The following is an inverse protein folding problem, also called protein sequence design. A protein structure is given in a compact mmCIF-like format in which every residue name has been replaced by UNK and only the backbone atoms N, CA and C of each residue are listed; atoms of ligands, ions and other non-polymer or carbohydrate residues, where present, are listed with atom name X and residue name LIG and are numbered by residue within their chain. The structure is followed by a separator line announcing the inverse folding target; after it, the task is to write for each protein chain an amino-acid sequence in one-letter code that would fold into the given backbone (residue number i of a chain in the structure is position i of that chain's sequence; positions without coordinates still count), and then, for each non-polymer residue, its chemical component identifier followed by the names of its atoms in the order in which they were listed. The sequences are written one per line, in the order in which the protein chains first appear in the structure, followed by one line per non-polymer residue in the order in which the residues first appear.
data_IF_193820076671
#
_entry.id   IF_193820076671
#
_cell.length_a   1.000
_cell.length_b   1.000
_cell.length_c   1.000
_cell.angle_alpha   90.00
_cell.angle_beta   90.00
_cell.angle_gamma   90.00
#
_symmetry.space_group_name_H-M   'P 1'
#
loop_
_entity.id
_entity.type
_entity.pdbx_description
1 polymer ?
#
# COMPACT_ATOMS: atom_id res chain seq x y z
N UNK A 1 -1.99 -24.62 1.86
CA UNK A 1 -1.19 -23.27 1.21
C UNK A 1 -2.31 -22.15 0.31
N UNK A 2 -3.20 -23.29 -0.51
CA UNK A 2 -3.47 -22.73 -1.52
C UNK A 2 -4.87 -22.14 -0.84
N UNK A 3 -5.72 -22.66 0.11
CA UNK A 3 -6.57 -22.47 0.82
C UNK A 3 -6.47 -20.68 1.58
N UNK A 4 -5.81 -20.21 2.18
CA UNK A 4 -5.50 -19.21 2.68
C UNK A 4 -5.17 -18.04 1.39
N UNK A 5 -5.14 -18.41 0.38
CA UNK A 5 -5.27 -17.18 -0.76
C UNK A 5 -6.77 -17.11 -1.17
N UNK A 6 -7.81 -18.35 -1.17
CA UNK A 6 -8.83 -18.65 -1.67
C UNK A 6 -9.80 -17.50 -0.88
N UNK A 7 -9.54 -17.87 0.71
CA UNK A 7 -10.22 -16.96 1.60
C UNK A 7 -9.58 -15.42 1.07
N UNK A 8 -8.80 -14.62 1.09
CA UNK A 8 -8.56 -13.43 0.53
C UNK A 8 -8.66 -13.01 -0.70
N UNK A 9 -9.29 -13.71 -1.52
CA UNK A 9 -10.25 -14.09 -2.77
C UNK A 9 -11.33 -13.53 -2.57
N UNK A 10 -11.89 -14.15 -1.68
CA UNK A 10 -13.28 -13.67 -1.45
C UNK A 10 -13.39 -13.02 -0.67
N UNK A 11 -12.61 -12.10 0.46
CA UNK A 11 -13.38 -10.86 0.90
C UNK A 11 -13.36 -9.72 -0.31
N UNK A 12 -12.35 -9.54 -1.17
CA UNK A 12 -12.24 -8.63 -1.97
C UNK A 12 -13.58 -8.78 -3.11
N UNK A 13 -14.37 -9.57 -3.24
CA UNK A 13 -15.51 -10.04 -4.27
C UNK A 13 -16.78 -9.70 -3.64
N UNK A 14 -17.08 -9.72 -2.74
CA UNK A 14 -18.26 -8.96 -2.06
C UNK A 14 -19.06 -7.94 -2.46
N UNK A 15 -19.36 -7.65 -3.45
CA UNK A 15 -20.04 -6.62 -4.31
C UNK A 15 -21.36 -7.19 -4.98
N UNK A 16 -22.60 -7.37 -3.88
CA UNK A 16 -24.17 -8.25 -3.90
C UNK A 16 -24.55 -6.25 -4.41
N UNK A 17 -25.33 -6.33 -5.48
CA UNK A 17 -26.01 -4.81 -5.60
C UNK A 17 -27.19 -5.05 -4.57
N UNK A 18 -26.95 -3.56 -3.74
CA UNK A 18 -28.49 -3.27 -3.36
C UNK A 18 -29.10 -1.66 -3.00
N UNK A 19 -29.65 -0.98 -4.18
CA UNK A 19 -30.19 0.11 -3.93
C UNK A 19 -31.47 -0.39 -3.18
N UNK A 20 -32.02 0.25 -2.22
CA UNK A 20 -32.86 1.55 -2.23
C UNK A 20 -32.65 3.16 -2.15
N UNK A 21 -32.86 3.93 -3.03
CA UNK A 21 -33.84 5.61 -2.66
C UNK A 21 -33.55 6.31 -1.36
N UNK A 22 -32.77 7.63 -1.65
CA UNK A 22 -34.00 8.87 -1.05
C UNK A 22 -33.66 9.23 0.38
N UNK A 23 -33.00 10.21 0.65
CA UNK A 23 -32.62 11.64 1.47
C UNK A 23 -32.65 11.64 2.49
N UNK A 24 -31.74 12.05 3.25
CA UNK A 24 -31.61 13.36 4.19
C UNK A 24 -29.92 13.76 3.63
N UNK A 25 -29.32 15.18 3.80
CA UNK A 25 -29.08 16.37 3.68
C UNK A 25 -27.95 16.39 5.02
N UNK A 26 -27.13 15.58 5.26
CA UNK A 26 -26.18 15.08 6.69
C UNK A 26 -24.84 16.29 6.59
N UNK A 27 -24.99 17.18 7.23
CA UNK A 27 -23.70 17.80 7.05
C UNK A 27 -22.19 17.06 7.20
N UNK A 28 -22.02 16.75 6.49
CA UNK A 28 -20.12 16.30 6.58
C UNK A 28 -18.81 17.30 7.13
N UNK A 29 -19.05 16.99 8.31
CA UNK A 29 -18.24 17.34 9.33
C UNK A 29 -16.53 16.94 8.53
N UNK A 30 -16.10 16.95 8.15
CA UNK A 30 -15.06 16.97 7.55
C UNK A 30 -13.79 16.08 8.24
N UNK A 31 -13.99 15.09 8.91
CA UNK A 31 -12.97 14.40 9.40
C UNK A 31 -11.33 14.85 8.94
N UNK A 32 -10.48 15.08 9.21
CA UNK A 32 -9.11 14.57 8.97
C UNK A 32 -8.72 13.50 8.49
N UNK A 33 -8.55 13.76 6.65
CA UNK A 33 -8.01 12.94 6.02
C UNK A 33 -6.86 11.81 6.70
N UNK A 34 -7.30 10.71 7.26
CA UNK A 34 -6.34 9.56 7.48
C UNK A 34 -6.08 9.58 6.22
N UNK A 35 -4.67 9.34 5.86
CA UNK A 35 -3.71 9.38 4.98
C UNK A 35 -4.50 7.68 4.20
N UNK A 36 -5.21 7.74 2.86
CA UNK A 36 -5.55 6.81 1.93
C UNK A 36 -4.91 5.61 2.17
N UNK A 37 -4.81 4.61 2.79
CA UNK A 37 -4.40 3.25 3.14
C UNK A 37 -3.39 3.09 1.54
N UNK A 38 -2.07 2.70 2.04
CA UNK A 38 -1.44 2.28 0.94
C UNK A 38 -1.23 3.26 -0.75
N UNK A 39 -1.61 5.02 0.18
CA UNK A 39 -1.04 5.77 -0.64
C UNK A 39 0.34 6.06 -0.90
N UNK A 40 1.38 6.55 -2.17
CA UNK A 40 2.19 7.13 -2.29
C UNK A 40 2.76 7.80 -1.30
N UNK A 41 2.12 9.22 -0.39
CA UNK A 41 2.64 9.64 0.81
C UNK A 41 3.06 8.89 1.77
N UNK A 42 2.27 7.88 2.11
CA UNK A 42 2.52 6.54 3.43
C UNK A 42 3.62 5.73 3.10
N UNK A 43 3.69 4.99 1.46
CA UNK A 43 4.69 4.26 1.27
C UNK A 43 6.03 5.81 1.42
N UNK A 44 6.18 6.94 0.70
CA UNK A 44 7.13 7.18 1.08
C UNK A 44 7.71 7.77 2.41
N UNK A 45 6.61 7.65 3.32
CA UNK A 45 7.17 8.01 4.36
C UNK A 45 7.76 6.52 5.56
N UNK A 46 7.25 5.33 4.98
CA UNK A 46 8.18 4.39 5.22
C UNK A 46 9.20 3.97 5.08
N UNK A 47 9.37 3.98 3.42
CA UNK A 47 10.42 4.42 2.51
C UNK A 47 11.79 5.26 3.36
N UNK A 48 11.36 6.25 3.88
CA UNK A 48 12.00 7.13 4.73
C UNK A 48 12.97 6.89 5.76
N UNK A 49 12.32 5.82 6.34
CA UNK A 49 13.08 5.04 7.48
C UNK A 49 14.07 4.20 7.28
N UNK A 50 14.09 3.59 5.79
CA UNK A 50 15.03 2.98 5.50
C UNK A 50 16.41 3.43 5.03
N UNK A 51 16.68 4.99 4.94
CA UNK A 51 17.17 5.91 3.88
C UNK A 51 18.92 5.78 4.58
N UNK A 52 18.56 5.75 5.65
CA UNK A 52 19.93 5.46 6.60
C UNK A 52 20.79 4.34 6.63
N UNK A 53 19.74 3.02 6.51
CA UNK A 53 19.83 1.56 6.32
C UNK A 53 20.65 1.05 4.81
N UNK A 54 19.92 2.17 4.25
CA UNK A 54 20.35 0.64 2.67
C UNK A 54 20.75 2.38 1.85
N UNK A 55 22.02 1.80 0.61
CA UNK A 55 22.60 2.83 -0.20
C UNK A 55 21.63 3.81 -0.79
N UNK A 56 21.93 4.75 -1.01
CA UNK A 56 21.42 6.22 -1.73
C UNK A 56 20.32 5.34 -3.03
N UNK A 57 21.57 4.74 -3.59
CA UNK A 57 21.40 4.09 -5.15
C UNK A 57 19.85 3.35 -5.23
N UNK A 58 19.73 2.60 -4.28
CA UNK A 58 18.32 1.42 -3.89
C UNK A 58 17.07 2.81 -3.34
N UNK A 59 17.35 3.29 -2.17
CA UNK A 59 16.38 4.51 -2.15
C UNK A 59 15.64 5.07 -2.83
N UNK A 60 16.38 5.94 -3.99
CA UNK A 60 15.99 5.91 -5.20
C UNK A 60 15.05 5.40 -6.14
N UNK A 61 15.68 3.95 -6.32
CA UNK A 61 14.65 3.62 -7.37
C UNK A 61 13.78 3.10 -6.74
N UNK A 62 13.68 1.96 -5.52
CA UNK A 62 12.38 2.04 -4.31
C UNK A 62 11.51 3.18 -4.76
N UNK A 63 11.60 4.29 -4.44
CA UNK A 63 11.26 5.90 -4.05
C UNK A 63 10.19 5.85 -6.04
N UNK A 64 10.97 5.70 -7.33
CA UNK A 64 10.52 5.50 -8.67
C UNK A 64 9.48 4.51 -8.49
N UNK A 65 9.98 3.03 -8.30
CA UNK A 65 9.32 1.86 -7.83
C UNK A 65 7.71 1.83 -7.20
N UNK A 66 7.66 2.53 -6.41
CA UNK A 66 6.25 2.84 -5.60
C UNK A 66 5.33 4.22 -6.03
N UNK A 67 5.48 4.21 -7.38
CA UNK A 67 4.46 4.60 -7.99
C UNK A 67 3.54 4.13 -8.39
N UNK A 68 4.27 3.13 -8.76
CA UNK A 68 2.88 1.37 -9.03
C UNK A 68 2.33 0.97 -8.02
N UNK A 69 0.94 0.99 -8.49
CA UNK A 69 -0.20 0.61 -6.87
C UNK A 69 0.11 -0.88 -6.30
N UNK A 70 0.63 -2.03 -7.37
CA UNK A 70 0.69 -3.43 -6.56
C UNK A 70 2.02 -3.38 -6.48
N UNK A 71 3.28 -2.57 -6.47
CA UNK A 71 4.53 -2.57 -6.27
C UNK A 71 4.12 -1.55 -4.54
N UNK A 72 3.54 -0.85 -4.65
CA UNK A 72 3.16 -0.42 -3.15
C UNK A 72 2.81 -0.71 -2.37
N UNK A 73 1.69 -1.60 -2.59
CA UNK A 73 0.81 -2.62 -1.95
C UNK A 73 1.88 -3.26 -1.18
N UNK A 74 2.81 -4.35 -2.20
CA UNK A 74 3.93 -5.26 -1.62
C UNK A 74 4.91 -4.84 -0.33
N UNK A 75 5.23 -3.80 -0.64
CA UNK A 75 6.07 -3.05 -0.06
C UNK A 75 5.72 -2.65 1.32
N UNK A 76 4.16 -2.05 1.21
CA UNK A 76 3.79 -1.93 2.84
C UNK A 76 3.23 -2.95 3.22
N UNK A 77 3.12 -4.48 3.28
CA UNK A 77 2.94 -5.30 3.34
C UNK A 77 4.10 -6.09 4.19
N UNK A 78 5.39 -6.00 3.45
CA UNK A 78 7.01 -6.29 3.94
C UNK A 78 7.10 -5.86 5.10
N UNK A 79 7.44 -6.36 6.29
CA UNK A 79 8.63 -6.27 7.00
C UNK A 79 9.45 -5.41 6.94
N UNK A 80 10.21 -4.76 7.96
CA UNK A 80 11.84 -3.57 7.28
C UNK A 80 12.62 -4.89 7.01
N UNK A 81 12.61 -5.95 7.47
CA UNK A 81 14.15 -7.07 7.22
C UNK A 81 13.68 -7.32 5.61
N UNK A 82 12.32 -7.57 5.14
CA UNK A 82 12.04 -7.88 3.46
C UNK A 82 12.05 -6.71 3.04
N UNK A 83 11.66 -5.69 3.34
CA UNK A 83 11.95 -4.51 3.06
C UNK A 83 13.45 -4.10 2.36
N UNK A 84 14.29 -4.13 3.20
CA UNK A 84 15.78 -3.92 2.81
C UNK A 84 15.79 -4.89 1.43
N UNK A 85 15.73 -6.09 2.00
CA UNK A 85 16.20 -7.57 1.27
C UNK A 85 15.40 -7.17 -0.41
N UNK A 86 14.49 -6.86 -0.64
CA UNK A 86 13.34 -6.28 -1.57
C UNK A 86 14.19 -5.24 -2.06
N UNK A 87 14.36 -4.36 -1.76
CA UNK A 87 15.57 -2.77 -2.14
C UNK A 87 16.69 -2.93 -3.13
N UNK A 88 17.34 -4.20 -2.51
CA UNK A 88 18.84 -5.18 -2.61
C UNK A 88 18.35 -6.01 -3.92
N UNK A 89 16.89 -6.42 -4.12
CA UNK A 89 16.89 -7.17 -5.67
C UNK A 89 16.47 -6.23 -6.35
N UNK A 90 15.91 -5.48 -5.95
CA UNK A 90 15.28 -4.59 -7.74
C UNK A 90 16.33 -3.68 -7.50
N UNK A 91 17.49 -3.25 -6.93
CA UNK A 91 18.69 -2.57 -7.27
C UNK A 91 19.85 -3.86 -8.64
N UNK A 92 19.87 -4.82 -8.34
CA UNK A 92 20.31 -5.66 -9.61
C UNK A 92 19.50 -6.34 -10.68
N UNK A 93 18.12 -5.86 -10.74
CA UNK A 93 17.43 -6.00 -11.89
C UNK A 93 17.28 -4.74 -12.95
#
# INVERSE_FOLDING_TARGET
MHECMELFRDSFNKNGPETPSASKRSKSVSSPDKPEKDSVNEAMLELKKLKEKVPRRFYVKAAMALADKEIRKVFMFLDEDERIEWLQNLADS
#
